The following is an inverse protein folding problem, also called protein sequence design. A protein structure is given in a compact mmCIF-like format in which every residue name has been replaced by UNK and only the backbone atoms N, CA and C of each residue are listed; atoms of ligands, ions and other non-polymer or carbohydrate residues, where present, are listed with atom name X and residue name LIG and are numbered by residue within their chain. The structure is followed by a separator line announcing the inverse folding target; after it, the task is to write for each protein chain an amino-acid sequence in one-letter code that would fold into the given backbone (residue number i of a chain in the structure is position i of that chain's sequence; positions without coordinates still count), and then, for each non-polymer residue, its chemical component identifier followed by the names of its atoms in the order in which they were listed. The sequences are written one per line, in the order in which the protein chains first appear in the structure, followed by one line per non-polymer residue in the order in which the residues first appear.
data_IF_237525825920
#
_entry.id   IF_237525825920
#
_cell.length_a   1.000
_cell.length_b   1.000
_cell.length_c   1.000
_cell.angle_alpha   90.00
_cell.angle_beta   90.00
_cell.angle_gamma   90.00
#
_symmetry.space_group_name_H-M   'P 1'
#
loop_
_entity.id
_entity.type
_entity.pdbx_description
1 polymer ?
#
# COMPACT_ATOMS: atom_id res chain seq x y z
N UNK A 1 -13.29 0.48 16.06
CA UNK A 1 -12.72 1.09 17.39
C UNK A 1 -10.98 1.59 17.09
N UNK A 2 -11.00 2.72 16.87
CA UNK A 2 -9.44 2.83 16.73
C UNK A 2 -8.12 2.54 17.51
N UNK A 3 -7.27 1.57 17.14
CA UNK A 3 -6.26 1.45 18.03
C UNK A 3 -5.31 1.57 19.01
N UNK A 4 -5.06 1.12 19.77
CA UNK A 4 -4.52 2.14 20.85
C UNK A 4 -2.95 2.21 20.86
N UNK A 5 -2.44 1.34 19.75
CA UNK A 5 -0.76 1.53 19.90
C UNK A 5 -0.97 3.05 18.84
N UNK A 6 -2.00 3.59 18.10
CA UNK A 6 -1.60 5.14 17.51
C UNK A 6 -1.61 5.57 18.80
N UNK A 7 -2.31 5.65 19.65
CA UNK A 7 -2.30 6.68 21.26
C UNK A 7 -2.05 6.29 22.12
N UNK A 8 -0.86 5.38 22.23
CA UNK A 8 0.30 5.25 23.65
C UNK A 8 1.77 5.50 23.27
N UNK A 9 2.32 6.76 23.58
CA UNK A 9 3.98 6.51 23.72
C UNK A 9 4.49 5.97 25.31
N UNK A 10 3.32 4.69 25.30
CA UNK A 10 3.35 3.96 26.65
C UNK A 10 5.45 2.76 26.74
N UNK A 11 5.10 2.53 27.96
CA UNK A 11 6.68 1.84 27.97
C UNK A 11 6.81 0.63 27.77
N UNK A 12 5.57 -0.42 27.58
CA UNK A 12 5.23 -1.20 27.05
C UNK A 12 5.13 -2.08 25.56
N UNK A 13 6.10 -0.77 24.88
CA UNK A 13 6.37 -1.32 23.18
C UNK A 13 7.93 -1.81 23.06
N UNK A 14 7.30 -3.23 22.57
CA UNK A 14 8.04 -4.08 21.64
C UNK A 14 8.91 -3.93 20.77
N UNK A 15 10.19 -3.43 20.33
CA UNK A 15 10.36 -3.19 19.27
C UNK A 15 10.33 -4.97 18.71
N UNK A 16 10.32 -5.27 17.27
CA UNK A 16 10.59 -6.30 16.70
C UNK A 16 10.59 -5.87 14.99
N UNK A 17 11.47 -7.27 14.42
CA UNK A 17 11.42 -7.00 13.44
C UNK A 17 11.22 -8.66 12.43
N UNK A 18 10.10 -8.28 11.44
CA UNK A 18 9.39 -9.51 10.91
C UNK A 18 9.96 -9.85 9.48
N UNK A 19 11.54 -9.39 9.82
CA UNK A 19 12.21 -10.03 8.58
C UNK A 19 12.72 -9.17 7.27
N UNK A 20 11.50 -7.90 7.09
CA UNK A 20 11.32 -6.53 6.40
C UNK A 20 11.26 -5.34 6.97
N UNK A 21 10.46 -5.62 7.95
CA UNK A 21 9.93 -4.14 8.63
C UNK A 21 9.86 -4.61 10.02
N UNK A 22 10.61 -3.05 10.42
CA UNK A 22 10.03 -3.15 12.15
C UNK A 22 8.85 -2.69 12.72
N UNK A 23 8.43 -3.41 13.32
CA UNK A 23 7.25 -3.36 14.41
C UNK A 23 7.02 -2.91 15.85
N UNK A 24 5.96 -2.47 16.40
CA UNK A 24 5.62 -2.53 17.50
C UNK A 24 4.73 -3.53 18.32
N UNK A 25 4.98 -4.24 19.51
CA UNK A 25 3.81 -4.69 19.98
C UNK A 25 3.44 -4.41 21.10
N UNK A 26 2.08 -4.35 21.38
CA UNK A 26 0.76 -3.55 22.61
C UNK A 26 0.22 -4.69 22.63
N UNK A 27 0.24 -5.20 23.71
CA UNK A 27 -1.08 -6.34 24.19
C UNK A 27 -1.29 -7.19 23.10
N UNK A 28 -0.19 -7.86 22.76
CA UNK A 28 -0.82 -8.39 21.65
C UNK A 28 -1.47 -8.64 20.13
N UNK A 29 -1.43 -6.98 20.19
CA UNK A 29 -1.30 -6.10 18.87
C UNK A 29 -0.13 -6.39 18.32
N UNK A 30 -0.04 -6.21 16.64
CA UNK A 30 0.77 -5.92 15.99
C UNK A 30 0.95 -4.28 15.12
N UNK A 31 1.94 -4.02 14.69
CA UNK A 31 2.03 -2.20 14.20
C UNK A 31 3.27 -1.76 13.79
N UNK A 32 3.07 -1.55 12.01
CA UNK A 32 4.37 -1.22 11.47
C UNK A 32 4.70 0.01 11.99
N UNK A 33 6.46 -0.04 12.62
CA UNK A 33 6.53 1.31 13.24
C UNK A 33 6.39 2.44 12.87
N UNK A 34 6.30 2.55 11.26
CA UNK A 34 5.92 4.08 10.21
C UNK A 34 4.40 4.07 10.55
N UNK A 35 3.82 3.14 10.28
CA UNK A 35 2.60 4.06 10.64
C UNK A 35 1.94 4.18 12.20
N UNK A 36 2.45 3.27 13.08
CA UNK A 36 1.95 4.02 14.12
C UNK A 36 2.77 5.53 14.38
N UNK A 37 4.09 5.48 13.86
CA UNK A 37 4.60 7.13 13.79
C UNK A 37 4.03 7.94 13.10
N UNK A 38 3.40 7.84 12.53
CA UNK A 38 2.14 8.72 11.03
C UNK A 38 1.19 9.16 12.15
N UNK A 39 0.74 8.06 12.58
CA UNK A 39 -0.45 7.96 13.65
C UNK A 39 -0.35 8.76 14.34
N UNK A 40 0.30 9.17 15.16
CA UNK A 40 1.06 9.63 16.44
C UNK A 40 0.90 10.86 15.76
N UNK A 41 1.85 11.68 14.78
CA UNK A 41 1.98 13.17 14.44
C UNK A 41 0.81 13.54 13.96
N UNK A 42 -0.03 12.63 13.30
CA UNK A 42 -1.35 12.99 12.80
C UNK A 42 -2.40 13.15 13.96
N UNK A 43 -2.31 12.69 15.29
CA UNK A 43 -2.93 12.79 15.91
C UNK A 43 -2.36 14.17 16.86
N UNK A 44 -1.31 14.85 17.13
CA UNK A 44 -0.94 15.39 17.60
C UNK A 44 -0.71 16.71 17.06
N UNK A 45 -1.22 16.52 15.82
CA UNK A 45 -1.13 18.00 14.62
C UNK A 45 -1.96 18.70 15.32
N UNK A 46 -1.81 20.30 15.18
CA UNK A 46 -2.16 21.13 16.18
C UNK A 46 -4.02 21.84 15.17
N UNK A 47 -4.62 21.25 15.17
CA UNK A 47 -5.90 21.04 14.61
C UNK A 47 -7.04 20.22 14.64
N UNK A 48 -8.51 20.75 14.80
CA UNK A 48 -9.66 19.88 16.36
C UNK A 48 -10.39 19.55 14.74
N UNK A 49 -9.80 18.66 13.71
CA UNK A 49 -10.63 17.86 12.72
C UNK A 49 -11.16 16.23 13.20
N UNK A 50 -11.33 16.23 14.07
CA UNK A 50 -11.56 14.90 15.11
C UNK A 50 -11.99 13.88 14.46
N UNK A 51 -13.18 14.00 13.62
CA UNK A 51 -14.23 13.43 12.40
C UNK A 51 -12.63 12.82 10.82
N UNK A 52 -12.28 13.20 10.63
CA UNK A 52 -11.11 13.80 10.08
C UNK A 52 -10.09 12.83 9.97
N UNK A 53 -9.37 12.76 11.07
CA UNK A 53 -8.48 12.14 11.97
C UNK A 53 -8.84 11.11 12.03
N UNK A 54 -9.90 11.25 12.92
CA UNK A 54 -10.36 9.77 13.14
C UNK A 54 -10.73 8.33 11.89
N UNK A 55 -10.99 9.29 10.55
CA UNK A 55 -10.88 8.32 9.63
C UNK A 55 -9.54 8.27 8.86
N UNK A 56 -8.93 9.48 8.90
CA UNK A 56 -7.23 9.07 8.55
C UNK A 56 -7.00 7.79 9.48
N UNK A 57 -7.12 8.11 10.82
CA UNK A 57 -6.47 7.15 11.61
C UNK A 57 -6.69 5.43 11.22
N UNK A 58 -8.27 5.35 10.91
CA UNK A 58 -8.68 4.39 10.88
C UNK A 58 -8.07 3.78 9.65
N UNK A 59 -8.18 4.58 8.53
CA UNK A 59 -7.56 3.80 7.23
C UNK A 59 -5.93 3.33 7.59
N UNK A 60 -5.05 3.93 8.60
CA UNK A 60 -3.89 3.48 8.82
C UNK A 60 -4.03 1.91 9.45
N UNK A 61 -4.96 1.55 10.67
CA UNK A 61 -5.03 0.61 11.15
C UNK A 61 -5.70 -0.57 10.24
N UNK A 62 -6.69 -0.28 9.24
CA UNK A 62 -6.63 -0.91 8.14
C UNK A 62 -5.40 -1.38 7.57
N UNK A 63 -5.24 -0.58 6.90
CA UNK A 63 -3.88 -1.02 6.10
C UNK A 63 -2.72 -1.59 7.50
N UNK A 64 -2.24 -1.28 8.37
CA UNK A 64 -1.40 -2.10 9.21
C UNK A 64 -2.28 -3.38 9.67
N UNK A 65 -3.23 -3.65 9.96
CA UNK A 65 -4.06 -5.19 9.28
C UNK A 65 -3.72 -6.14 8.20
N UNK A 66 -3.83 -5.36 6.67
CA UNK A 66 -3.50 -5.63 5.55
C UNK A 66 -2.38 -6.34 5.52
N UNK A 67 -1.27 -5.32 6.19
CA UNK A 67 0.20 -5.73 5.90
C UNK A 67 0.28 -7.09 6.83
N UNK A 68 -0.08 -7.56 7.99
CA UNK A 68 0.31 -8.58 9.15
C UNK A 68 -0.46 -9.86 8.01
N UNK A 69 -1.89 -9.65 7.89
CA UNK A 69 -2.66 -10.38 6.76
C UNK A 69 -1.92 -11.04 5.75
N UNK A 70 -0.74 -9.89 4.83
CA UNK A 70 -0.34 -10.20 3.63
C UNK A 70 0.54 -11.51 4.09
N UNK A 71 1.92 -10.63 5.38
CA UNK A 71 3.10 -11.36 5.49
C UNK A 71 2.74 -12.92 6.31
N UNK A 72 1.57 -13.51 6.81
CA UNK A 72 1.08 -14.90 7.38
C UNK A 72 0.57 -15.25 6.17
N UNK A 73 -0.22 -14.78 5.59
CA UNK A 73 -0.26 -15.36 4.38
C UNK A 73 0.76 -15.71 3.10
N UNK A 74 1.63 -14.70 2.81
CA UNK A 74 2.87 -15.07 2.08
C UNK A 74 3.77 -16.44 2.88
N UNK A 75 3.68 -16.21 4.19
CA UNK A 75 4.65 -17.81 5.10
C UNK A 75 3.71 -18.57 4.99
N UNK A 76 2.64 -18.91 4.92
CA UNK A 76 2.02 -20.07 4.79
C UNK A 76 2.03 -20.75 3.68
N UNK A 77 1.98 -19.47 2.46
CA UNK A 77 2.25 -20.05 1.24
C UNK A 77 3.88 -20.66 0.43
N UNK A 78 4.75 -19.91 1.36
CA UNK A 78 6.49 -20.17 1.23
C UNK A 78 6.52 -22.07 1.51
N UNK A 79 5.65 -22.55 1.79
CA UNK A 79 5.47 -23.70 2.28
C UNK A 79 4.80 -24.69 1.47
N UNK A 80 3.88 -24.06 0.40
CA UNK A 80 3.13 -25.16 -0.25
C UNK A 80 3.18 -24.79 -1.23
N UNK A 81 3.97 -25.39 -2.17
CA UNK A 81 4.11 -25.36 -3.68
C UNK A 81 3.18 -26.46 -4.09
N UNK A 82 2.37 -26.00 -4.79
CA UNK A 82 1.28 -26.59 -5.46
C UNK A 82 1.49 -27.45 -7.02
N UNK A 83 2.99 -27.36 -7.13
CA UNK A 83 3.11 -27.85 -8.72
C UNK A 83 2.13 -29.38 -9.20
N UNK A 84 1.95 -30.47 -9.21
CA UNK A 84 1.72 -31.49 -8.84
C UNK A 84 0.01 -31.41 -8.99
N UNK A 85 -0.41 -30.58 -8.24
CA UNK A 85 -2.20 -30.08 -8.43
C UNK A 85 -2.24 -28.73 -9.37
N UNK A 86 -2.75 -29.06 -10.77
CA UNK A 86 -3.19 -27.69 -11.50
C UNK A 86 -3.99 -26.82 -11.06
N UNK A 87 -5.09 -28.23 -10.25
CA UNK A 87 -6.43 -27.34 -9.73
C UNK A 87 -6.29 -26.69 -8.57
N UNK A 88 -5.70 -27.11 -7.84
CA UNK A 88 -5.38 -26.20 -6.67
C UNK A 88 -4.54 -24.94 -6.96
N UNK A 89 -2.86 -25.05 -7.47
CA UNK A 89 -2.10 -24.01 -7.92
C UNK A 89 -2.88 -22.85 -8.62
N UNK A 90 -4.07 -22.79 -9.55
CA UNK A 90 -5.12 -22.07 -10.31
C UNK A 90 -5.91 -21.40 -9.18
N UNK A 91 -6.34 -22.23 -8.45
CA UNK A 91 -7.59 -21.20 -7.46
C UNK A 91 -6.33 -20.62 -6.45
N UNK A 92 -5.20 -20.79 -5.97
CA UNK A 92 -4.37 -20.04 -5.33
C UNK A 92 -3.80 -18.74 -6.09
N UNK A 93 -3.46 -19.07 -7.19
CA UNK A 93 -3.20 -17.57 -8.14
C UNK A 93 -4.56 -16.74 -7.86
N UNK A 94 -5.53 -17.19 -8.21
CA UNK A 94 -6.62 -16.68 -8.66
C UNK A 94 -7.11 -15.65 -6.89
N UNK A 95 -7.13 -16.39 -5.96
CA UNK A 95 -7.18 -15.82 -4.64
C UNK A 95 -6.74 -14.83 -4.03
N UNK A 96 -4.75 -15.30 -4.29
CA UNK A 96 -3.31 -14.22 -3.74
C UNK A 96 -4.77 -12.95 -5.13
N UNK A 97 -4.48 -12.93 -6.72
CA UNK A 97 -4.81 -11.90 -7.06
C UNK A 97 -6.03 -11.18 -6.78
N UNK A 98 -6.78 -11.39 -6.19
CA UNK A 98 -8.04 -11.11 -5.67
C UNK A 98 -7.14 -10.08 -4.59
N UNK A 99 -6.67 -10.73 -3.46
CA UNK A 99 -5.98 -10.24 -2.53
C UNK A 99 -5.09 -9.15 -2.53
N UNK A 100 -4.39 -9.03 -4.20
CA UNK A 100 -3.66 -8.06 -4.61
C UNK A 100 -4.54 -7.10 -4.97
N UNK A 101 -5.53 -7.34 -5.81
CA UNK A 101 -6.44 -6.10 -6.45
C UNK A 101 -7.10 -5.25 -4.70
N UNK A 102 -7.69 -6.03 -3.94
CA UNK A 102 -8.24 -5.24 -2.55
C UNK A 102 -6.80 -4.18 -2.01
N UNK A 103 -5.64 -4.29 -2.42
CA UNK A 103 -4.62 -3.54 -2.12
C UNK A 103 -4.70 -2.02 -2.62
N UNK A 104 -5.53 -1.70 -3.83
CA UNK A 104 -6.23 -0.93 -4.75
C UNK A 104 -6.87 -0.18 -3.71
N UNK A 105 -7.50 -1.05 -3.10
CA UNK A 105 -8.79 -0.28 -2.64
C UNK A 105 -8.03 0.70 -1.29
N UNK A 106 -7.17 0.06 -0.58
CA UNK A 106 -6.71 0.20 0.72
C UNK A 106 -5.67 1.68 0.65
N UNK A 107 -5.18 1.56 -0.56
CA UNK A 107 -4.43 2.73 -1.02
C UNK A 107 -5.58 3.86 -1.50
N UNK A 108 -6.74 3.80 -2.07
CA UNK A 108 -7.65 4.94 -2.40
C UNK A 108 -8.65 5.33 -1.02
N UNK A 109 -8.51 4.38 0.08
CA UNK A 109 -9.21 4.15 1.02
C UNK A 109 -8.47 5.47 1.90
N UNK A 110 -7.09 5.69 2.46
CA UNK A 110 -6.00 5.48 2.62
C UNK A 110 -5.53 7.38 1.97
N UNK A 111 -5.87 7.81 0.08
CA UNK A 111 -5.64 8.60 -0.16
C UNK A 111 -6.57 9.72 -0.13
N UNK A 112 -8.26 9.19 0.01
CA UNK A 112 -9.35 10.16 0.20
C UNK A 112 -9.37 10.18 1.68
N UNK A 113 -9.21 9.74 2.42
CA UNK A 113 -8.81 10.25 3.84
C UNK A 113 -7.76 11.37 4.09
N UNK A 114 -6.35 10.96 3.80
CA UNK A 114 -5.97 12.23 3.52
C UNK A 114 -6.52 13.61 2.94
N UNK A 115 -7.09 13.26 1.82
CA UNK A 115 -7.53 14.77 0.80
C UNK A 115 -8.63 15.49 1.79
N UNK A 116 -9.53 14.59 2.55
CA UNK A 116 -10.28 15.20 3.80
C UNK A 116 -10.14 15.62 4.35
N UNK A 117 -9.15 15.23 5.04
CA UNK A 117 -8.12 15.47 6.21
C UNK A 117 -7.39 16.98 6.20
N UNK A 118 -6.81 16.96 4.74
CA UNK A 118 -6.12 18.15 4.69
C UNK A 118 -7.07 19.67 3.95
N UNK A 119 -8.29 19.14 3.54
CA UNK A 119 -9.85 20.48 2.97
C UNK A 119 -9.68 20.86 4.77
N UNK A 120 -10.04 19.89 5.45
CA UNK A 120 -10.62 20.29 7.25
C UNK A 120 -10.15 20.77 7.59
N UNK A 121 -8.34 20.83 7.61
CA UNK A 121 -7.32 21.34 8.24
C UNK A 121 -6.93 22.40 7.84
N UNK A 122 -7.44 22.56 6.09
CA UNK A 122 -7.00 24.30 5.57
C UNK A 122 -7.82 25.35 6.28
N UNK A 123 -9.31 24.65 6.00
CA UNK A 123 -10.46 25.35 6.36
C UNK A 123 -10.59 25.94 8.31
N UNK A 124 -9.94 24.71 8.60
CA UNK A 124 -10.07 25.12 10.34
C UNK A 124 -8.78 26.52 10.43
N UNK A 125 -7.70 26.23 9.54
CA UNK A 125 -6.62 27.24 9.78
C UNK A 125 -7.15 29.25 9.28
N UNK A 126 -8.24 28.88 8.09
CA UNK A 126 -8.71 29.76 7.35
C UNK A 126 -9.75 30.58 8.01
N UNK A 127 -10.61 29.87 8.83
CA UNK A 127 -11.52 30.17 9.93
C UNK A 127 -11.20 30.56 10.87
N UNK A 128 -9.84 30.64 11.62
CA UNK A 128 -8.99 31.14 12.52
C UNK A 128 -9.16 32.74 12.53
N UNK A 129 -9.48 33.13 12.84
CA UNK A 129 -9.62 34.86 12.63
C UNK A 129 -8.82 35.20 13.67
N UNK A 130 -7.82 35.96 13.23
CA UNK A 130 -7.24 36.58 14.10
C UNK A 130 -5.15 36.71 13.57
N UNK A 131 -5.00 35.76 12.93
CA UNK A 131 -3.50 35.33 12.62
C UNK A 131 -3.18 36.49 11.38
N UNK A 132 -2.14 37.00 11.58
CA UNK A 132 -1.49 37.57 10.33
C UNK A 132 -1.49 36.99 8.77
N UNK A 133 -1.26 37.77 7.67
CA UNK A 133 -1.66 36.56 6.65
C UNK A 133 -0.73 35.81 6.46
N UNK A 134 0.87 36.14 6.92
CA UNK A 134 1.56 35.54 6.49
C UNK A 134 2.19 34.48 7.57
N UNK A 135 1.48 34.92 8.71
CA UNK A 135 1.35 33.62 10.22
C UNK A 135 0.53 32.39 9.18
N UNK A 136 -0.51 32.56 8.74
CA UNK A 136 -1.72 32.01 7.94
C UNK A 136 -1.14 31.36 6.68
N UNK A 137 -0.63 31.79 6.14
CA UNK A 137 -0.03 31.40 5.13
C UNK A 137 1.26 30.31 5.43
N UNK A 138 1.86 30.53 6.39
CA UNK A 138 3.31 29.62 7.44
C UNK A 138 2.16 27.85 7.58
N UNK A 139 1.08 28.84 8.47
CA UNK A 139 0.49 27.89 8.92
C UNK A 139 -0.19 26.55 7.72
N UNK A 140 -0.35 27.10 7.19
CA UNK A 140 -1.53 26.16 6.08
C UNK A 140 -0.59 25.63 5.22
N UNK A 141 1.15 26.15 5.23
CA UNK A 141 1.78 25.03 4.37
C UNK A 141 2.45 24.37 4.98
N UNK A 142 2.55 24.09 6.67
CA UNK A 142 3.17 23.57 7.48
C UNK A 142 2.32 22.36 7.75
N UNK A 143 0.77 22.75 8.18
CA UNK A 143 -0.10 21.91 8.04
C UNK A 143 -0.09 20.89 6.63
N UNK A 144 0.04 21.40 5.07
CA UNK A 144 0.13 20.56 4.35
C UNK A 144 1.62 19.70 3.91
N UNK A 145 2.56 19.78 4.14
CA UNK A 145 3.94 19.56 4.21
C UNK A 145 3.99 18.05 4.99
N UNK A 146 2.96 18.52 6.40
CA UNK A 146 3.18 17.63 7.57
C UNK A 146 1.96 16.63 7.24
N UNK A 147 1.30 16.90 6.49
CA UNK A 147 -0.08 15.67 6.20
C UNK A 147 0.87 14.91 5.03
N UNK A 148 1.50 15.68 4.12
CA UNK A 148 1.71 14.89 2.73
C UNK A 148 3.11 14.41 3.46
N UNK A 149 3.71 14.54 4.46
CA UNK A 149 5.00 13.41 4.61
C UNK A 149 4.16 12.42 4.97
N UNK A 150 3.25 12.41 6.13
CA UNK A 150 1.80 11.59 6.76
C UNK A 150 1.92 10.66 5.75
N UNK A 151 1.56 10.96 4.72
CA UNK A 151 0.87 9.84 3.71
C UNK A 151 1.86 8.78 2.68
N UNK A 152 2.66 9.99 2.67
CA UNK A 152 4.05 9.15 1.63
C UNK A 152 4.60 8.12 2.26
N UNK A 153 4.47 8.57 3.56
CA UNK A 153 5.36 7.38 4.39
C UNK A 153 4.51 6.21 4.70
N UNK A 154 3.50 6.23 4.93
CA UNK A 154 2.38 5.42 4.83
C UNK A 154 2.06 4.60 3.48
N UNK A 155 2.18 5.67 2.14
CA UNK A 155 1.97 4.68 1.04
C UNK A 155 3.68 3.55 1.20
N UNK A 156 4.85 4.41 1.23
CA UNK A 156 5.97 3.97 1.17
C UNK A 156 5.96 2.87 2.02
N UNK A 157 6.28 2.93 3.31
CA UNK A 157 6.52 1.90 4.03
C UNK A 157 5.22 1.11 4.97
N UNK A 158 4.30 1.12 4.57
CA UNK A 158 2.46 0.45 4.77
C UNK A 158 2.26 -0.06 3.94
N UNK A 159 1.58 1.00 2.75
CA UNK A 159 1.12 0.25 1.81
C UNK A 159 2.21 -0.88 0.88
N UNK A 160 3.16 0.05 0.21
CA UNK A 160 3.49 -0.93 -0.92
C UNK A 160 4.25 -2.17 -0.13
N UNK A 161 4.40 -2.34 1.11
CA UNK A 161 5.13 -3.57 1.63
C UNK A 161 3.99 -4.49 2.03
N UNK A 162 2.14 -4.35 1.47
CA UNK A 162 1.53 -4.88 1.54
C UNK A 162 0.95 -5.78 -0.08
N UNK A 163 1.74 -5.12 -1.09
CA UNK A 163 1.87 -5.08 -2.48
C UNK A 163 2.64 -6.11 -2.48
N UNK A 164 4.00 -5.77 -1.91
CA UNK A 164 5.47 -6.98 -1.94
C UNK A 164 4.84 -7.85 -1.46
N UNK A 165 4.35 -8.06 -0.31
CA UNK A 165 4.05 -9.14 -0.14
C UNK A 165 2.77 -10.09 -0.53
N UNK A 166 1.85 -9.79 -0.92
CA UNK A 166 0.93 -10.49 -1.80
C UNK A 166 1.74 -11.07 -3.40
N UNK A 167 2.84 -10.06 -4.16
CA UNK A 167 3.49 -10.67 -5.35
C UNK A 167 3.98 -11.70 -4.60
N UNK A 168 4.87 -11.53 -3.99
CA UNK A 168 5.93 -12.95 -3.39
C UNK A 168 5.08 -14.04 -3.41
N UNK A 169 3.84 -13.87 -2.48
CA UNK A 169 3.09 -15.22 -2.87
C UNK A 169 2.39 -15.59 -4.23
N UNK A 170 2.09 -14.67 -5.37
CA UNK A 170 2.05 -15.67 -6.25
C UNK A 170 3.21 -16.19 -6.83
N UNK A 171 4.65 -16.54 -6.62
CA UNK A 171 5.58 -17.03 -6.49
C UNK A 171 6.36 -17.26 -5.61
N UNK A 172 5.49 -18.26 -4.87
CA UNK A 172 6.31 -18.73 -3.41
C UNK A 172 7.55 -19.69 -3.98
N UNK A 173 8.93 -19.17 -3.05
CA UNK A 173 10.02 -19.70 -4.02
C UNK A 173 10.28 -20.83 -4.77
N UNK A 174 9.96 -20.88 -5.96
CA UNK A 174 10.55 -21.88 -7.09
C UNK A 174 11.21 -23.06 -6.08
N UNK A 175 11.03 -24.07 -5.58
CA UNK A 175 11.45 -25.61 -5.58
C UNK A 175 12.16 -25.39 -6.52
N UNK A 176 13.53 -25.50 -7.05
CA UNK A 176 13.38 -26.21 -8.66
C UNK A 176 14.67 -27.35 -7.32
N UNK A 177 14.10 -28.48 -7.63
CA UNK A 177 14.55 -29.93 -7.47
C UNK A 177 14.99 -30.35 -8.88
N UNK A 178 15.88 -29.53 -8.65
CA UNK A 178 16.92 -30.02 -9.87
C UNK A 178 18.29 -31.35 -9.28
N UNK A 179 18.18 -32.28 -10.12
CA UNK A 179 18.50 -33.86 -9.56
C UNK A 179 19.60 -33.95 -8.58
N UNK A 180 19.43 -34.51 -6.94
CA UNK A 180 19.71 -35.38 -6.19
C UNK A 180 21.01 -34.90 -5.87
N UNK A 181 21.80 -33.95 -6.10
CA UNK A 181 23.23 -33.64 -5.60
C UNK A 181 23.29 -32.35 -5.75
N UNK A 182 23.24 -31.34 -4.55
CA UNK A 182 23.74 -30.21 -3.84
C UNK A 182 23.39 -29.37 -4.58
N UNK A 183 22.71 -27.85 -4.58
CA UNK A 183 22.90 -27.07 -4.23
C UNK A 183 21.03 -26.29 -3.52
N UNK A 184 20.92 -26.21 -2.65
CA UNK A 184 19.83 -25.38 -2.60
C UNK A 184 20.17 -23.81 -2.73
N UNK A 185 20.30 -23.36 -3.85
CA UNK A 185 19.91 -22.05 -4.56
C UNK A 185 19.06 -21.21 -4.65
N UNK A 186 18.71 -20.31 -3.79
CA UNK A 186 17.12 -19.71 -3.37
C UNK A 186 16.85 -19.07 -5.10
N UNK A 187 16.01 -19.14 -5.85
CA UNK A 187 15.72 -18.42 -7.67
C UNK A 187 14.74 -17.72 -6.42
N UNK A 188 15.17 -16.21 -6.19
CA UNK A 188 14.24 -15.48 -6.07
C UNK A 188 12.62 -15.34 -7.28
N UNK A 189 12.32 -15.67 -7.26
CA UNK A 189 11.34 -15.56 -8.38
C UNK A 189 11.52 -14.68 -9.60
N UNK A 190 12.35 -14.64 -10.35
CA UNK A 190 12.16 -13.89 -11.56
C UNK A 190 10.89 -13.79 -12.95
N UNK A 191 9.80 -13.09 -12.43
CA UNK A 191 8.39 -12.72 -13.30
C UNK A 191 8.13 -13.90 -14.50
N UNK A 192 8.89 -15.07 -14.52
CA UNK A 192 8.31 -15.84 -15.63
C UNK A 192 7.34 -16.96 -15.20
N UNK A 193 6.94 -17.16 -14.39
CA UNK A 193 6.43 -18.04 -14.52
C UNK A 193 4.50 -18.19 -14.81
N UNK A 194 4.71 -18.77 -16.15
CA UNK A 194 3.95 -18.89 -17.16
C UNK A 194 2.46 -18.72 -16.75
N UNK A 195 1.69 -17.75 -17.15
CA UNK A 195 0.21 -17.62 -17.03
C UNK A 195 -0.20 -16.27 -15.54
N UNK A 196 0.96 -16.09 -15.04
CA UNK A 196 0.85 -14.78 -13.59
C UNK A 196 0.64 -13.67 -14.29
N UNK A 197 1.01 -13.07 -15.97
CA UNK A 197 0.93 -12.19 -17.01
C UNK A 197 -0.75 -12.30 -17.43
N UNK A 198 -0.72 -13.33 -17.46
CA UNK A 198 -2.23 -13.19 -18.51
C UNK A 198 -3.44 -13.41 -17.45
N UNK A 199 -3.05 -13.69 -15.96
CA UNK A 199 -4.00 -13.67 -14.98
C UNK A 199 -4.43 -12.71 -14.62
N UNK A 200 -3.31 -11.60 -14.38
CA UNK A 200 -3.98 -10.37 -13.73
C UNK A 200 -4.10 -9.19 -15.27
N UNK A 201 -3.65 -9.59 -16.31
CA UNK A 201 -4.63 -8.73 -17.58
C UNK A 201 -6.05 -9.05 -17.76
N UNK A 202 -6.30 -10.23 -16.57
CA UNK A 202 -8.03 -9.89 -16.87
C UNK A 202 -8.29 -9.16 -16.74
N UNK A 203 -10.29 -8.46 -16.47
CA UNK A 203 -10.64 -7.50 -16.55
C UNK A 203 -11.14 -7.21 -15.13
N UNK A 204 -11.30 -8.24 -14.33
CA UNK A 204 -11.88 -8.73 -12.81
C UNK A 204 -10.88 -7.93 -11.88
N UNK A 205 -9.15 -7.68 -11.92
CA UNK A 205 -8.19 -7.76 -11.29
C UNK A 205 -8.31 -6.19 -11.30
N UNK A 206 -8.40 -5.42 -10.22
CA UNK A 206 -8.42 -4.06 -10.09
C UNK A 206 -6.64 -3.35 -10.07
N UNK A 207 -6.61 -2.53 -10.84
CA UNK A 207 -5.48 -2.12 -10.99
C UNK A 207 -5.29 -0.83 -10.70
N UNK A 208 -4.32 -0.10 -10.31
CA UNK A 208 -3.63 1.40 -10.17
C UNK A 208 -4.21 2.24 -11.44
N UNK A 209 -4.89 3.00 -11.55
CA UNK A 209 -5.93 3.80 -12.98
C UNK A 209 -4.33 4.63 -12.95
N UNK A 210 -4.38 6.01 -14.34
CA UNK A 210 -3.53 6.91 -14.29
C UNK A 210 -3.82 7.80 -13.02
N UNK A 211 -4.91 8.21 -12.61
CA UNK A 211 -5.34 8.86 -11.93
C UNK A 211 -4.72 8.68 -9.64
N UNK A 212 -4.84 7.15 -10.26
CA UNK A 212 -4.03 6.72 -8.52
C UNK A 212 -2.64 7.36 -8.55
N UNK A 213 -1.88 6.87 -9.73
CA UNK A 213 -0.59 7.15 -9.84
C UNK A 213 0.10 8.25 -9.86
N UNK A 214 -0.88 8.96 -10.80
CA UNK A 214 -0.99 10.73 -10.22
C UNK A 214 -0.77 11.33 -8.68
N UNK A 215 -1.81 10.78 -7.84
CA UNK A 215 -1.95 11.18 -6.18
C UNK A 215 -0.42 10.62 -5.80
N UNK A 216 -0.25 9.52 -6.42
CA UNK A 216 1.29 9.14 -5.45
C UNK A 216 2.60 9.56 -5.90
N UNK A 217 2.46 10.25 -7.17
CA UNK A 217 3.70 11.38 -7.26
C UNK A 217 3.65 12.39 -6.83
N UNK A 218 2.17 13.08 -6.96
CA UNK A 218 2.05 14.50 -6.75
C UNK A 218 2.58 14.48 -4.96
N UNK A 219 2.10 13.69 -4.28
CA UNK A 219 2.15 13.26 -2.63
C UNK A 219 3.82 13.29 -2.27
N UNK A 220 4.51 12.20 -3.09
CA UNK A 220 5.85 11.86 -3.17
C UNK A 220 6.72 13.22 -3.26
N UNK A 221 6.41 13.97 -4.27
CA UNK A 221 6.97 14.93 -5.25
C UNK A 221 7.12 16.08 -4.16
N UNK A 222 5.75 16.05 -3.48
CA UNK A 222 5.77 17.35 -2.34
C UNK A 222 5.75 17.32 -0.98
N UNK A 223 6.21 16.01 -0.55
CA UNK A 223 7.13 15.76 0.11
C UNK A 223 8.12 14.17 0.20
N UNK A 224 8.96 14.54 -0.29
CA UNK A 224 9.97 13.32 -0.59
C UNK A 224 10.21 12.94 0.84
N UNK A 225 9.50 11.60 1.25
CA UNK A 225 9.35 11.21 2.36
C UNK A 225 10.62 10.26 2.48
N UNK A 226 10.71 9.15 3.27
CA UNK A 226 11.65 7.95 3.76
C UNK A 226 12.35 7.08 1.75
N UNK A 227 11.33 6.79 1.12
CA UNK A 227 11.65 5.97 -0.02
C UNK A 227 11.14 7.38 -1.16
N UNK A 228 11.47 7.97 -1.89
CA UNK A 228 11.05 8.60 -3.31
C UNK A 228 10.70 8.16 -4.31
N UNK A 229 10.91 6.50 -4.32
CA UNK A 229 11.08 6.10 -5.87
C UNK A 229 10.02 4.84 -5.50
N UNK A 230 9.20 5.12 -4.49
CA UNK A 230 7.89 3.52 -4.86
C UNK A 230 6.74 3.83 -6.21
N UNK A 231 7.09 5.08 -6.79
CA UNK A 231 6.25 5.56 -8.26
C UNK A 231 7.23 5.10 -8.77
N UNK A 232 8.50 4.61 -8.99
CA UNK A 232 9.20 4.43 -10.08
C UNK A 232 9.65 3.38 -9.77
N UNK A 233 9.32 1.94 -8.73
CA UNK A 233 9.61 0.60 -8.89
C UNK A 233 8.42 0.44 -9.12
N UNK A 234 7.15 1.50 -8.92
CA UNK A 234 5.67 0.49 -9.82
C UNK A 234 5.59 0.80 -10.95
N UNK A 235 6.67 1.27 -11.99
CA UNK A 235 6.62 1.68 -13.37
C UNK A 235 7.55 0.64 -13.38
N UNK A 236 9.06 0.42 -12.76
CA UNK A 236 9.77 -0.23 -13.55
C UNK A 236 9.47 -1.40 -13.43
N UNK A 237 9.36 -2.10 -11.93
CA UNK A 237 9.09 -3.20 -11.64
C UNK A 237 7.54 -4.03 -11.33
N UNK A 238 6.84 -3.34 -11.64
CA UNK A 238 5.32 -3.51 -11.51
C UNK A 238 4.58 -3.15 -12.78
N UNK A 239 4.74 -3.09 -14.10
CA UNK A 239 4.27 -2.24 -14.89
C UNK A 239 2.66 -3.07 -15.46
N UNK A 240 2.62 -4.03 -15.03
CA UNK A 240 1.42 -4.75 -15.20
C UNK A 240 0.54 -4.38 -13.96
N UNK A 241 0.42 -3.48 -12.68
CA UNK A 241 -0.37 -3.29 -11.94
C UNK A 241 -0.38 -1.70 -12.34
N UNK A 242 -0.16 -1.02 -13.30
CA UNK A 242 -0.55 0.09 -13.33
C UNK A 242 -1.03 -0.14 -14.97
N UNK A 243 -2.33 0.31 -14.31
CA UNK A 243 -3.27 0.40 -15.92
C UNK A 243 -2.73 0.94 -16.96
N UNK A 244 -2.59 0.32 -17.85
CA UNK A 244 -2.42 1.38 -18.99
C UNK A 244 -3.87 1.54 -20.12
N UNK A 245 -4.18 2.36 -20.40
CA UNK A 245 -4.79 2.96 -21.58
C UNK A 245 -5.51 1.81 -22.33
N UNK A 246 -6.25 1.15 -22.43
CA UNK A 246 -7.31 0.60 -23.55
C UNK A 246 -7.01 2.01 -24.10
N UNK A 247 -6.28 2.17 -25.30
CA UNK A 247 -6.29 2.93 -26.45
C UNK A 247 -6.51 1.83 -27.70
N UNK A 248 -7.35 1.14 -27.44
CA UNK A 248 -8.46 0.52 -28.86
C UNK A 248 -9.86 0.30 -28.12
N UNK A 249 -10.29 1.68 -28.79
CA UNK A 249 -11.72 1.27 -28.75
C UNK A 249 -11.98 0.54 -29.64
N UNK A 250 -12.51 -0.58 -28.88
CA UNK A 250 -13.89 -1.32 -29.81
C UNK A 250 -13.77 -0.94 -31.63
N UNK A 251 -13.23 -1.87 -31.83
CA UNK A 251 -13.29 -2.56 -33.09
C UNK A 251 -14.48 -3.06 -33.11
N UNK A 252 -15.66 -2.31 -33.41
CA UNK A 252 -16.98 -2.11 -33.96
C UNK A 252 -17.48 -1.63 -34.91
N UNK A 253 -17.64 -1.98 -36.12
CA UNK A 253 -18.04 -1.44 -37.45
C UNK A 253 -17.12 -0.27 -38.16
N UNK A 254 -16.82 -0.62 -38.96
CA UNK A 254 -17.30 -1.15 -40.57
C UNK A 254 -16.03 -1.60 -41.12
N UNK A 255 -15.81 -2.71 -41.45
CA UNK A 255 -14.83 -3.28 -42.69
C UNK A 255 -14.91 -4.60 -42.65
N UNK A 256 -16.14 -4.65 -43.45
CA UNK A 256 -16.78 -5.84 -44.69
C UNK A 256 -17.85 -6.26 -44.68
N UNK A 257 -18.62 -5.53 -45.57
CA UNK A 257 -18.84 -6.03 -47.43
C UNK A 257 -19.76 -6.76 -47.54
N UNK A 258 -20.98 -6.24 -47.71
CA UNK A 258 -21.59 -6.72 -48.65
C UNK A 258 -23.31 -6.06 -48.59
#
# INVERSE_FOLDING_TARGET
MVSRAFFTGSKYLVEDNDGRHDYLRLDGERFLAPLSAVGQKVRQAPFEVDEQKRAYLKALVDLNESYFAAREYEEETKGKYLKHDERAERRFRIETAEHFSDCVADLRTLLSAHDALVDAAVEQVESTAEADANERRRALSAVRSTLLACTDRAVSEGWFPVVEAYYYSLSPGELVAEDRERRKQRIEGTEESRGIGELLEKPHFDRLTERDIRRIREVNRESPGSDPRVWKRLLDEYPWYVGQKHGEAVAAGTADSE
#
